data_IF_822258498646
#
_entry.id   IF_822258498646
#
_cell.length_a   1.000
_cell.length_b   1.000
_cell.length_c   1.000
_cell.angle_alpha   90.00
_cell.angle_beta   90.00
_cell.angle_gamma   90.00
#
_symmetry.space_group_name_H-M   'P 1'
#
loop_
_entity.id
_entity.type
_entity.pdbx_description
1 polymer ?
#
# COMPACT_ATOMS: atom_id res chain seq x y z
N UNK A 1 6.19 -25.31 1.25
CA UNK A 1 5.67 -24.08 2.37
C UNK A 1 4.82 -24.83 2.25
N UNK A 2 3.83 -24.40 3.81
CA UNK A 2 2.62 -24.47 3.87
C UNK A 2 1.80 -23.85 3.58
N UNK A 3 0.82 -24.31 2.41
CA UNK A 3 -0.26 -23.75 2.08
C UNK A 3 -0.69 -22.39 3.12
N UNK A 4 -1.40 -22.85 4.40
CA UNK A 4 -1.34 -21.68 5.45
C UNK A 4 -0.07 -20.65 5.27
N UNK A 5 0.84 -21.03 5.92
CA UNK A 5 1.73 -19.99 5.63
C UNK A 5 1.86 -19.19 4.54
N UNK A 6 1.91 -19.47 3.29
CA UNK A 6 1.96 -18.80 1.78
C UNK A 6 0.35 -17.88 1.31
N UNK A 7 -0.23 -18.52 2.29
CA UNK A 7 -1.92 -17.41 2.13
C UNK A 7 -1.34 -16.16 3.22
N UNK A 8 -0.59 -16.56 4.46
CA UNK A 8 -0.78 -15.73 5.27
C UNK A 8 1.12 -14.51 4.83
N UNK A 9 1.53 -15.00 4.28
CA UNK A 9 2.48 -13.89 3.47
C UNK A 9 2.06 -13.21 2.43
N UNK A 10 1.16 -13.44 1.81
CA UNK A 10 -0.03 -12.82 0.80
C UNK A 10 -0.19 -11.58 1.68
N UNK A 11 -1.15 -11.92 2.60
CA UNK A 11 -1.83 -11.00 3.25
C UNK A 11 -0.58 -9.66 4.06
N UNK A 12 0.46 -10.45 4.52
CA UNK A 12 1.67 -9.65 4.74
C UNK A 12 2.13 -8.84 4.08
N UNK A 13 2.12 -9.66 2.99
CA UNK A 13 2.54 -8.70 1.68
C UNK A 13 1.91 -7.04 1.19
N UNK A 14 -0.14 -7.90 1.24
CA UNK A 14 -0.63 -6.57 0.78
C UNK A 14 -0.52 -5.75 1.83
N UNK A 15 -0.18 -6.09 2.88
CA UNK A 15 -0.19 -5.21 4.52
C UNK A 15 0.82 -4.17 4.76
N UNK A 16 2.28 -4.59 4.19
CA UNK A 16 3.58 -3.86 3.87
C UNK A 16 3.13 -3.15 3.31
N UNK A 17 3.27 -3.85 1.64
CA UNK A 17 2.85 -2.51 0.53
C UNK A 17 1.72 -1.40 1.24
N UNK A 18 0.88 -2.03 1.29
CA UNK A 18 -0.16 -0.81 1.86
C UNK A 18 0.23 -0.05 2.30
N UNK A 19 0.97 -0.22 3.67
CA UNK A 19 1.37 0.54 4.69
C UNK A 19 2.67 1.55 4.24
N UNK A 20 3.51 0.72 3.53
CA UNK A 20 4.50 1.61 2.14
C UNK A 20 4.06 2.51 1.96
N UNK A 21 2.68 2.44 1.02
CA UNK A 21 1.65 3.15 -0.18
C UNK A 21 1.31 4.33 1.12
N UNK A 22 1.28 4.48 2.23
CA UNK A 22 0.41 5.13 2.97
C UNK A 22 1.39 6.35 2.95
N UNK A 23 2.39 5.98 3.72
CA UNK A 23 3.83 6.58 4.18
C UNK A 23 4.45 7.58 2.62
N UNK A 24 4.64 6.56 1.62
CA UNK A 24 4.87 7.64 0.22
C UNK A 24 3.55 8.58 0.22
N UNK A 25 2.47 8.20 0.03
CA UNK A 25 1.42 9.05 -0.40
C UNK A 25 1.33 10.08 0.43
N UNK A 26 1.19 10.05 1.59
CA UNK A 26 1.26 11.35 2.73
C UNK A 26 2.93 12.17 2.62
N UNK A 27 3.92 11.66 2.25
CA UNK A 27 4.99 12.41 1.32
C UNK A 27 4.98 13.47 0.68
N UNK A 28 4.20 12.18 -0.63
CA UNK A 28 4.00 13.39 -1.66
C UNK A 28 2.64 14.85 -1.23
N UNK A 29 1.96 14.50 -0.03
CA UNK A 29 1.19 15.36 0.08
C UNK A 29 2.09 17.01 0.97
N UNK A 30 2.84 16.44 1.54
CA UNK A 30 3.93 17.17 2.36
C UNK A 30 5.15 18.04 1.17
N UNK A 31 5.15 17.52 0.27
CA UNK A 31 6.07 18.38 -1.13
C UNK A 31 5.06 19.17 -1.79
N UNK A 32 4.21 19.47 -1.86
CA UNK A 32 3.15 20.77 -2.73
C UNK A 32 1.87 20.96 -1.50
N UNK A 33 2.23 21.11 -0.41
CA UNK A 33 0.64 22.10 0.74
C UNK A 33 0.03 22.57 -0.21
N UNK A 34 0.15 23.37 -1.34
CA UNK A 34 -0.56 24.35 -2.00
C UNK A 34 -1.61 23.76 -2.49
N UNK A 35 -1.45 23.25 -3.27
CA UNK A 35 -2.84 22.15 -3.88
C UNK A 35 -3.36 21.26 -3.04
N UNK A 36 -2.69 20.84 -1.72
CA UNK A 36 -3.53 20.12 -0.71
C UNK A 36 -4.29 21.32 0.83
N UNK A 37 -5.17 22.21 0.22
CA UNK A 37 -5.47 22.95 1.05
C UNK A 37 -6.29 22.03 2.44
N UNK A 38 -5.88 22.32 3.32
CA UNK A 38 -6.68 21.94 4.26
C UNK A 38 -7.91 22.44 4.93
N UNK A 39 -8.34 23.67 4.05
CA UNK A 39 -9.48 23.80 3.44
C UNK A 39 -10.17 22.81 2.35
N UNK A 40 -10.13 22.52 1.97
CA UNK A 40 -10.52 21.27 0.84
C UNK A 40 -10.51 19.94 1.82
N UNK A 41 -10.47 20.01 2.98
CA UNK A 41 -11.02 18.54 3.70
C UNK A 41 -9.80 17.37 3.42
N UNK A 42 -9.62 16.87 5.16
CA UNK A 42 -9.34 15.74 5.21
C UNK A 42 -9.30 14.18 4.72
N UNK A 43 -10.46 14.84 3.94
CA UNK A 43 -10.98 13.83 2.62
C UNK A 43 -10.32 13.54 1.32
N UNK A 44 -9.41 14.83 0.90
CA UNK A 44 -8.91 14.66 -0.14
C UNK A 44 -7.37 14.30 0.26
N UNK A 45 -6.59 14.27 1.56
CA UNK A 45 -5.52 13.51 2.08
C UNK A 45 -5.53 11.68 1.95
N UNK A 46 -6.95 11.69 2.80
CA UNK A 46 -7.49 10.49 2.72
C UNK A 46 -7.37 9.61 1.66
N UNK A 47 -8.18 10.29 0.46
CA UNK A 47 -8.03 9.67 -0.58
C UNK A 47 -6.74 9.02 -1.46
N UNK A 48 -5.71 9.88 -1.56
CA UNK A 48 -4.44 9.95 -2.09
C UNK A 48 -3.53 8.95 -1.18
N UNK A 49 -3.77 9.26 -0.01
CA UNK A 49 -2.85 8.36 0.69
C UNK A 49 -3.77 6.66 0.75
N UNK A 50 -5.04 6.40 0.68
CA UNK A 50 -5.90 5.73 0.31
C UNK A 50 -5.30 4.87 -1.31
N UNK A 51 -5.26 5.52 -2.12
CA UNK A 51 -4.89 5.01 -3.60
C UNK A 51 -3.39 4.75 -3.63
N UNK A 52 -2.83 5.64 -3.04
CA UNK A 52 -0.95 5.04 -2.91
C UNK A 52 -1.01 3.93 -1.96
N UNK A 53 -1.45 3.86 -1.19
CA UNK A 53 -1.83 2.72 -0.41
C UNK A 53 -2.03 1.10 -0.78
N UNK A 54 -3.87 1.52 -1.71
CA UNK A 54 -3.99 0.10 -2.29
C UNK A 54 -2.79 0.13 -3.49
N UNK A 55 -2.62 1.05 -4.42
CA UNK A 55 -1.51 0.26 -5.12
C UNK A 55 -0.27 0.10 -4.81
N UNK A 56 0.49 0.43 -3.49
CA UNK A 56 1.27 -0.33 -3.01
C UNK A 56 1.20 -1.79 -2.49
N UNK A 57 -0.26 -2.08 -2.18
CA UNK A 57 -0.60 -3.23 -1.74
C UNK A 57 -0.46 -4.69 -2.23
N UNK A 58 -1.07 -3.86 -3.94
CA UNK A 58 -1.12 -5.15 -5.12
C UNK A 58 -0.04 -5.13 -5.53
N UNK A 59 1.09 -4.37 -5.80
CA UNK A 59 2.41 -4.40 -5.97
C UNK A 59 2.82 -5.11 -4.49
N UNK A 60 3.13 -4.83 -3.35
CA UNK A 60 3.32 -5.93 -2.26
C UNK A 60 2.86 -7.60 -2.61
N UNK A 61 2.11 -7.65 -2.82
CA UNK A 61 1.12 -8.69 -3.66
C UNK A 61 1.73 -9.52 -4.37
N UNK A 62 1.68 -9.02 -5.45
CA UNK A 62 2.44 -9.22 -7.08
C UNK A 62 4.07 -9.44 -6.70
N UNK A 63 4.99 -8.54 -5.62
CA UNK A 63 6.13 -9.31 -5.71
C UNK A 63 6.26 -10.51 -4.78
N UNK A 64 5.24 -10.11 -3.73
CA UNK A 64 5.61 -11.71 -3.26
C UNK A 64 5.07 -12.48 -4.24
N UNK A 65 4.17 -12.93 -4.41
CA UNK A 65 4.09 -14.04 -5.75
C UNK A 65 4.62 -14.24 -6.81
N UNK A 66 5.36 -13.48 -7.19
CA UNK A 66 6.61 -13.61 -7.83
C UNK A 66 8.24 -14.14 -7.11
N UNK A 67 8.13 -14.34 -6.22
CA UNK A 67 9.14 -14.27 -5.19
C UNK A 67 9.34 -15.97 -4.21
N UNK A 68 7.59 -16.41 -4.61
CA UNK A 68 6.88 -17.63 -3.51
C UNK A 68 6.01 -18.09 -4.33
N UNK A 69 6.44 -19.36 -5.15
CA UNK A 69 5.74 -19.55 -6.20
C UNK A 69 4.87 -20.77 -5.20
N UNK A 70 3.59 -21.07 -5.80
CA UNK A 70 2.97 -21.80 -5.48
C UNK A 70 3.23 -23.15 -4.91
N UNK A 71 2.84 -23.43 -3.06
CA UNK A 71 3.30 -24.45 -2.39
C UNK A 71 2.55 -25.97 -3.20
N UNK A 72 2.91 -26.79 -3.35
CA UNK A 72 2.76 -27.96 -3.84
C UNK A 72 1.49 -28.92 -2.77
#
# INVERSE_FOLDING_TARGET
>A
MDLRIWIKGIAAAAISGGANGIVTGFAAIGIDPNHFNLQAGIAHTLAIGGASAAISAVLGVALYLRQSPIPQ
#
